data_IF_251996392570
#
_entry.id   IF_251996392570
#
_cell.length_a   1.000
_cell.length_b   1.000
_cell.length_c   1.000
_cell.angle_alpha   90.00
_cell.angle_beta   90.00
_cell.angle_gamma   90.00
#
_symmetry.space_group_name_H-M   'P 1'
#
loop_
_entity.id
_entity.type
_entity.pdbx_description
1 polymer ?
#
# COMPACT_ATOMS: atom_id res chain seq x y z
N UNK A 1 34.26 -4.39 32.65
CA UNK A 1 33.75 -5.38 31.77
C UNK A 1 34.40 -5.39 30.07
N UNK A 2 35.31 -5.65 30.23
CA UNK A 2 35.72 -5.93 28.44
C UNK A 2 35.26 -4.85 27.19
N UNK A 3 36.15 -4.04 26.64
CA UNK A 3 35.08 -3.46 25.92
C UNK A 3 35.95 -4.31 24.56
N UNK A 4 34.59 -5.09 24.08
CA UNK A 4 34.88 -5.60 22.54
C UNK A 4 35.25 -5.06 21.73
N UNK A 5 36.51 -4.68 20.97
CA UNK A 5 36.46 -3.86 19.64
C UNK A 5 36.06 -4.50 18.52
N UNK A 6 36.09 -6.02 18.77
CA UNK A 6 36.36 -6.46 17.11
C UNK A 6 36.23 -8.16 17.39
N UNK A 7 35.25 -8.88 17.01
CA UNK A 7 35.51 -9.89 16.75
C UNK A 7 35.90 -10.91 15.48
N UNK A 8 36.65 -12.07 15.68
CA UNK A 8 36.88 -13.09 14.66
C UNK A 8 36.00 -13.84 14.14
N UNK A 9 35.44 -14.01 12.98
CA UNK A 9 35.26 -15.45 12.22
C UNK A 9 35.91 -16.11 11.87
N UNK A 10 36.02 -17.43 11.80
CA UNK A 10 36.75 -18.31 10.76
C UNK A 10 35.17 -19.61 9.75
N UNK A 11 35.83 -19.18 9.14
CA UNK A 11 34.97 -20.20 8.10
C UNK A 11 35.71 -20.84 7.20
N UNK A 12 35.34 -22.33 6.65
CA UNK A 12 36.48 -22.91 6.06
C UNK A 12 37.61 -22.46 5.97
N UNK A 13 38.51 -22.37 6.65
CA UNK A 13 39.93 -21.64 7.11
C UNK A 13 40.02 -20.16 6.89
N UNK A 14 38.75 -19.55 6.53
CA UNK A 14 39.57 -17.88 6.54
C UNK A 14 39.03 -17.25 7.61
N UNK A 15 39.88 -16.48 8.10
CA UNK A 15 39.44 -15.80 9.23
C UNK A 15 39.12 -14.43 8.68
N UNK A 16 38.13 -13.85 8.97
CA UNK A 16 37.25 -12.36 8.79
C UNK A 16 37.41 -11.72 10.12
N UNK A 17 38.41 -10.54 10.32
CA UNK A 17 37.91 -9.62 11.48
C UNK A 17 37.15 -8.92 11.72
N UNK A 18 36.05 -8.39 12.43
CA UNK A 18 35.34 -7.27 12.36
C UNK A 18 35.53 -6.68 13.17
N UNK A 19 35.87 -5.23 12.79
CA UNK A 19 35.55 -4.22 13.66
C UNK A 19 34.63 -3.47 14.75
N UNK A 20 34.19 -3.56 15.80
CA UNK A 20 33.44 -3.16 16.15
C UNK A 20 33.76 -1.81 17.02
N UNK A 21 33.40 -0.65 16.36
CA UNK A 21 33.32 0.62 17.03
C UNK A 21 32.54 0.49 17.80
N UNK A 22 30.89 0.24 18.11
CA UNK A 22 30.29 0.35 19.20
C UNK A 22 29.84 -1.48 19.41
N UNK A 23 29.58 -2.01 20.21
CA UNK A 23 28.78 -2.68 21.01
C UNK A 23 27.55 -3.23 20.71
N UNK A 24 26.73 -1.95 19.95
CA UNK A 24 25.48 -2.53 19.50
C UNK A 24 25.31 -2.00 17.71
N UNK A 25 26.68 -1.62 17.42
CA UNK A 25 26.75 -1.04 15.93
C UNK A 25 27.40 -2.70 15.21
N UNK A 26 25.90 -2.13 14.07
CA UNK A 26 26.00 -3.28 12.77
C UNK A 26 27.30 -2.99 11.96
N UNK A 27 28.21 -3.83 11.66
CA UNK A 27 29.81 -3.34 10.87
C UNK A 27 29.06 -3.10 9.19
N UNK A 28 29.29 -1.83 9.04
CA UNK A 28 29.49 -0.86 7.81
C UNK A 28 30.02 -1.55 6.93
N UNK A 29 30.69 -2.47 6.61
CA UNK A 29 30.92 -3.47 5.56
C UNK A 29 30.42 -4.53 5.38
N UNK A 30 29.24 -4.64 4.23
CA UNK A 30 28.87 -5.60 3.46
C UNK A 30 28.53 -7.21 4.23
N UNK A 31 27.77 -6.86 5.39
CA UNK A 31 28.27 -8.00 6.39
C UNK A 31 26.82 -9.05 5.39
N UNK A 32 26.96 -10.31 5.15
CA UNK A 32 26.32 -11.27 4.65
C UNK A 32 25.31 -10.89 6.04
N UNK A 33 23.90 -10.90 5.22
CA UNK A 33 23.10 -11.40 6.92
C UNK A 33 23.23 -12.69 6.41
N UNK A 34 23.23 -13.49 7.74
CA UNK A 34 23.35 -14.97 7.46
C UNK A 34 21.80 -15.60 7.43
N UNK A 35 21.05 -16.71 6.49
CA UNK A 35 20.08 -16.87 6.36
C UNK A 35 19.38 -17.19 7.89
N UNK A 36 18.76 -16.81 8.43
CA UNK A 36 17.93 -17.39 9.52
C UNK A 36 18.36 -16.61 10.94
N UNK A 37 19.32 -15.24 10.43
CA UNK A 37 19.37 -14.32 12.14
C UNK A 37 18.24 -13.50 12.38
N UNK A 38 18.02 -13.12 12.92
CA UNK A 38 17.05 -12.36 13.51
C UNK A 38 17.80 -10.75 14.38
N UNK A 39 17.63 -9.77 13.94
CA UNK A 39 18.21 -8.61 14.35
C UNK A 39 16.73 -8.09 15.51
N UNK A 40 17.45 -8.79 16.72
CA UNK A 40 16.61 -8.13 17.43
C UNK A 40 17.24 -7.86 18.99
N UNK A 41 16.39 -6.78 19.63
CA UNK A 41 17.18 -6.56 20.71
C UNK A 41 16.48 -6.99 22.34
N UNK A 42 17.69 -7.12 22.97
CA UNK A 42 17.43 -7.97 24.33
C UNK A 42 16.47 -7.27 25.43
N UNK A 43 16.31 -6.16 24.95
CA UNK A 43 15.07 -5.21 25.89
C UNK A 43 13.80 -4.65 24.93
N UNK A 44 12.97 -5.01 25.91
CA UNK A 44 11.71 -4.11 25.58
C UNK A 44 11.28 -2.76 25.20
N UNK A 45 12.06 -1.89 26.21
CA UNK A 45 12.12 -0.62 26.51
C UNK A 45 13.05 0.37 25.78
N UNK A 46 13.77 -0.32 24.31
CA UNK A 46 14.32 0.08 23.57
C UNK A 46 13.93 -0.01 22.41
N UNK A 47 14.50 1.13 20.63
CA UNK A 47 13.90 1.66 19.39
C UNK A 47 14.97 0.54 19.11
N UNK A 48 14.75 0.09 17.64
CA UNK A 48 15.73 -0.09 16.54
C UNK A 48 15.54 0.91 15.71
N UNK A 49 16.33 1.36 15.05
CA UNK A 49 16.60 2.37 13.88
C UNK A 49 17.36 1.93 13.28
N UNK A 50 17.13 2.34 11.47
CA UNK A 50 17.98 2.14 10.57
C UNK A 50 17.91 3.76 9.94
N UNK A 51 18.83 4.35 9.84
CA UNK A 51 19.36 6.09 9.19
C UNK A 51 19.74 6.00 7.91
N UNK A 52 19.20 6.43 6.70
CA UNK A 52 20.12 6.78 5.69
C UNK A 52 20.86 8.13 5.75
N UNK A 53 21.06 8.84 6.53
CA UNK A 53 21.32 9.98 7.13
C UNK A 53 22.17 10.15 8.06
N UNK A 54 22.76 11.29 8.66
CA UNK A 54 23.69 11.65 9.84
C UNK A 54 23.12 11.25 11.20
N UNK A 55 21.59 11.75 11.17
CA UNK A 55 20.59 11.46 12.00
C UNK A 55 19.07 11.35 11.55
N UNK A 56 18.22 11.35 12.44
CA UNK A 56 17.09 11.69 12.26
C UNK A 56 16.20 12.40 11.52
N UNK A 57 16.75 13.70 11.37
CA UNK A 57 15.85 14.98 10.47
C UNK A 57 17.35 15.16 9.21
N UNK A 58 17.81 13.94 8.90
CA UNK A 58 18.84 14.56 7.80
C UNK A 58 19.14 13.44 7.10
N UNK A 59 17.70 12.07 6.73
CA UNK A 59 17.42 11.73 6.07
C UNK A 59 16.17 10.63 6.50
N UNK A 60 15.79 9.48 5.66
CA UNK A 60 14.62 8.18 5.77
C UNK A 60 15.28 7.39 6.85
N UNK A 61 14.36 7.32 7.94
CA UNK A 61 14.80 5.93 8.67
C UNK A 61 13.55 5.46 8.91
N UNK A 62 13.86 4.57 9.18
CA UNK A 62 12.92 2.95 9.97
C UNK A 62 12.81 2.89 11.25
N UNK A 63 12.12 2.80 12.00
CA UNK A 63 11.98 2.74 13.37
C UNK A 63 11.53 1.93 13.99
N UNK A 64 11.93 0.44 14.56
CA UNK A 64 10.79 -0.67 15.43
C UNK A 64 10.44 -0.35 17.22
N UNK A 65 9.82 0.16 17.54
CA UNK A 65 9.63 0.41 18.78
C UNK A 65 9.23 -1.08 19.53
N UNK A 66 9.88 -0.83 20.84
CA UNK A 66 10.15 -2.26 21.79
C UNK A 66 8.36 -1.80 22.57
N UNK A 67 7.66 -2.98 22.86
CA UNK A 67 6.47 -2.93 23.75
C UNK A 67 6.42 -2.15 24.69
N UNK A 68 8.03 -1.72 25.69
CA UNK A 68 7.52 -0.94 26.65
C UNK A 68 8.57 0.62 25.97
N UNK A 69 9.03 0.76 25.18
CA UNK A 69 9.83 2.13 24.55
C UNK A 69 9.05 3.33 25.68
N UNK A 70 10.21 3.97 26.23
CA UNK A 70 9.60 4.89 26.58
C UNK A 70 10.06 6.27 25.63
N UNK A 71 11.19 6.07 24.58
CA UNK A 71 11.28 7.08 23.85
C UNK A 71 10.77 7.22 22.61
N UNK A 72 9.70 8.47 22.91
CA UNK A 72 8.97 9.35 21.87
C UNK A 72 7.44 8.46 22.19
N UNK A 73 7.27 8.23 23.26
CA UNK A 73 6.15 7.54 23.94
C UNK A 73 4.98 6.72 22.91
N UNK A 74 6.18 5.77 22.30
CA UNK A 74 6.05 5.26 21.11
C UNK A 74 5.88 3.68 20.90
N UNK A 75 5.52 3.12 22.21
CA UNK A 75 5.17 1.32 22.54
C UNK A 75 4.54 0.90 21.36
N UNK A 76 5.37 -0.01 20.84
CA UNK A 76 4.89 -1.18 19.85
C UNK A 76 4.84 -0.48 18.38
N UNK A 77 5.58 0.55 18.17
CA UNK A 77 5.59 0.98 16.85
C UNK A 77 5.94 0.96 15.56
N UNK A 78 5.48 0.76 14.56
CA UNK A 78 6.74 0.69 13.30
C UNK A 78 6.56 2.42 12.79
N UNK A 79 7.65 2.89 12.29
CA UNK A 79 7.46 4.12 12.42
C UNK A 79 8.83 4.08 10.89
N UNK A 80 7.98 4.79 9.72
CA UNK A 80 8.63 5.37 8.49
C UNK A 80 9.03 6.63 8.51
N UNK A 81 9.90 7.45 8.40
CA UNK A 81 10.67 8.43 8.76
C UNK A 81 11.07 9.05 7.52
N UNK A 82 10.58 10.17 6.85
CA UNK A 82 11.03 10.88 5.31
C UNK A 82 11.72 12.53 6.03
N UNK A 83 13.19 12.98 5.94
CA UNK A 83 13.53 14.17 6.38
C UNK A 83 14.00 14.40 5.27
N UNK A 84 14.58 15.80 5.12
CA UNK A 84 15.02 16.62 3.94
C UNK A 84 15.92 17.70 4.94
N UNK A 85 16.09 17.70 6.06
CA UNK A 85 16.79 18.50 7.06
C UNK A 85 16.21 20.02 7.38
N UNK A 86 15.34 20.11 7.08
CA UNK A 86 14.21 20.79 6.86
C UNK A 86 12.26 21.09 7.16
N UNK A 87 12.66 19.37 6.53
CA UNK A 87 10.64 19.07 6.61
C UNK A 87 10.84 17.31 6.26
N UNK A 88 10.28 17.03 8.07
CA UNK A 88 10.04 15.32 7.61
C UNK A 88 8.44 15.05 7.60
N UNK A 89 8.41 13.76 7.09
CA UNK A 89 6.97 13.21 6.99
C UNK A 89 6.96 11.59 7.60
N UNK A 90 6.07 11.69 8.60
CA UNK A 90 5.82 10.22 8.95
C UNK A 90 4.87 9.18 8.88
N UNK A 91 4.90 8.03 8.60
CA UNK A 91 4.14 7.05 8.55
C UNK A 91 3.96 6.12 9.74
N UNK A 92 3.04 6.18 10.83
CA UNK A 92 2.79 5.07 11.50
C UNK A 92 2.12 3.92 11.87
N UNK A 93 2.41 3.12 12.14
CA UNK A 93 1.58 1.93 12.04
C UNK A 93 1.42 1.63 13.50
N UNK A 94 0.22 1.56 14.60
CA UNK A 94 0.17 0.97 15.73
C UNK A 94 -0.13 -0.21 15.90
N UNK A 95 0.61 -0.66 16.74
CA UNK A 95 0.14 -1.73 17.53
C UNK A 95 -1.93 -2.45 17.64
N UNK A 96 -2.34 -1.25 17.48
CA UNK A 96 -3.95 -1.22 17.38
C UNK A 96 -4.58 -1.28 15.96
N UNK A 97 -3.37 -1.66 15.21
CA UNK A 97 -4.04 -1.48 13.45
C UNK A 97 -4.60 -0.15 13.35
N UNK A 98 -4.18 1.13 13.50
CA UNK A 98 -3.83 2.65 12.91
C UNK A 98 -3.24 2.89 12.08
N UNK A 99 -3.31 3.49 11.18
CA UNK A 99 -2.57 4.07 10.36
C UNK A 99 -2.69 5.49 10.46
N UNK A 100 -1.46 6.29 10.61
CA UNK A 100 -1.51 7.72 10.73
C UNK A 100 -0.07 7.94 9.62
N UNK A 101 -0.56 9.20 9.07
CA UNK A 101 0.63 10.12 8.24
C UNK A 101 0.67 11.44 9.24
N UNK A 102 1.60 11.65 9.25
CA UNK A 102 2.14 12.72 10.29
C UNK A 102 1.52 13.29 11.38
N UNK A 103 1.25 12.16 12.29
CA UNK A 103 0.00 12.33 13.40
C UNK A 103 -1.06 12.33 13.54
N UNK A 104 -1.61 12.07 12.17
CA UNK A 104 -3.26 12.77 11.55
C UNK A 104 -3.74 11.04 11.13
N UNK A 105 -4.84 10.79 11.51
CA UNK A 105 -5.07 9.92 10.35
C UNK A 105 -5.13 10.04 9.22
N UNK A 106 -5.08 9.26 8.05
CA UNK A 106 -4.58 9.69 6.60
C UNK A 106 -5.87 10.47 6.29
N UNK A 107 -6.13 11.61 6.30
CA UNK A 107 -6.96 12.38 5.74
C UNK A 107 -6.51 12.97 4.06
N UNK A 108 -7.80 12.73 3.26
CA UNK A 108 -6.99 13.16 1.75
C UNK A 108 -7.15 14.68 1.57
N UNK A 109 -6.53 15.10 1.60
CA UNK A 109 -5.93 16.58 1.04
C UNK A 109 -7.49 16.79 0.33
N UNK A 110 -8.07 18.10 0.32
CA UNK A 110 -9.25 18.47 -0.54
C UNK A 110 -9.05 20.19 -1.08
N UNK A 111 -8.20 20.30 -0.70
CA UNK A 111 -7.87 21.99 -0.41
C UNK A 111 -8.00 22.36 -2.42
N UNK A 112 -9.24 23.56 -2.43
CA UNK A 112 -9.27 24.17 -3.91
C UNK A 112 -8.19 24.73 -4.70
N UNK A 113 -7.41 25.04 -3.77
CA UNK A 113 -5.84 25.89 -4.13
C UNK A 113 -5.01 24.83 -4.68
N UNK A 114 -5.39 23.38 -4.92
CA UNK A 114 -4.78 22.05 -5.21
C UNK A 114 -4.93 21.72 -6.38
N UNK A 115 -6.34 22.14 -6.72
CA UNK A 115 -6.84 21.75 -7.75
C UNK A 115 -7.29 22.31 -9.25
N UNK A 116 -7.33 21.84 -10.07
CA UNK A 116 -7.75 23.02 -11.18
C UNK A 116 -9.29 21.96 -11.99
N UNK A 117 -9.51 22.81 -12.84
CA UNK A 117 -10.74 22.63 -13.71
C UNK A 117 -11.93 22.01 -12.78
N UNK A 118 -12.13 22.41 -11.88
CA UNK A 118 -13.47 22.62 -10.79
C UNK A 118 -14.79 22.51 -11.39
N UNK A 119 -15.48 21.23 -11.82
CA UNK A 119 -16.58 21.31 -12.77
C UNK A 119 -17.52 20.08 -11.96
N UNK A 120 -18.73 20.14 -12.02
CA UNK A 120 -19.86 18.89 -11.93
C UNK A 120 -19.48 17.96 -12.43
N UNK A 121 -19.48 16.25 -11.86
CA UNK A 121 -19.66 15.37 -12.49
C UNK A 121 -20.11 15.29 -13.55
N UNK A 122 -19.59 15.06 -14.80
CA UNK A 122 -19.71 14.61 -16.21
C UNK A 122 -21.46 13.55 -16.34
N UNK A 123 -21.79 13.85 -16.94
CA UNK A 123 -23.71 13.76 -17.03
C UNK A 123 -23.43 11.86 -18.10
N UNK A 124 -22.17 11.74 -19.08
CA UNK A 124 -21.97 10.35 -19.62
C UNK A 124 -21.39 9.46 -18.44
N UNK A 125 -20.55 10.16 -17.54
CA UNK A 125 -20.35 9.02 -16.79
C UNK A 125 -21.52 9.05 -15.49
N UNK A 126 -22.43 9.72 -15.20
CA UNK A 126 -23.73 9.34 -14.73
C UNK A 126 -24.81 8.27 -15.39
N UNK A 127 -24.67 8.91 -16.61
CA UNK A 127 -25.67 7.74 -17.48
C UNK A 127 -24.78 6.49 -17.52
N UNK A 128 -23.58 6.12 -17.50
CA UNK A 128 -22.62 5.26 -17.37
C UNK A 128 -22.97 4.58 -16.06
N UNK A 129 -23.23 5.40 -15.03
CA UNK A 129 -23.20 4.42 -13.91
C UNK A 129 -24.75 3.88 -13.56
N UNK A 130 -25.71 4.36 -14.40
CA UNK A 130 -27.50 3.74 -14.13
C UNK A 130 -26.73 2.31 -14.52
N UNK A 131 -25.87 1.35 -14.81
CA UNK A 131 -25.42 0.36 -15.59
C UNK A 131 -24.99 -0.30 -14.49
N UNK A 132 -24.45 0.55 -13.47
CA UNK A 132 -23.09 0.10 -12.45
C UNK A 132 -23.83 -0.44 -11.24
N UNK A 133 -23.47 -1.52 -10.73
CA UNK A 133 -24.31 -2.53 -9.71
C UNK A 133 -23.17 -2.88 -8.31
N UNK A 134 -23.37 -2.83 -7.40
CA UNK A 134 -22.41 -3.17 -6.50
C UNK A 134 -23.05 -4.83 -6.34
N UNK A 135 -21.71 -5.54 -6.04
CA UNK A 135 -21.83 -7.04 -5.84
C UNK A 135 -21.21 -7.38 -4.56
N UNK A 136 -21.51 -8.78 -4.42
CA UNK A 136 -21.03 -9.78 -3.36
C UNK A 136 -19.95 -10.90 -4.04
N UNK A 137 -19.11 -10.93 -2.78
CA UNK A 137 -18.15 -11.58 -3.56
C UNK A 137 -16.88 -12.22 -2.06
N UNK A 138 -16.20 -13.24 -2.55
CA UNK A 138 -15.16 -13.39 -1.66
C UNK A 138 -14.15 -13.80 -2.62
N UNK A 139 -12.77 -13.42 -1.60
CA UNK A 139 -11.66 -13.03 -2.15
C UNK A 139 -11.50 -14.67 -2.19
N UNK A 140 -10.81 -14.86 -3.05
CA UNK A 140 -9.78 -16.63 -3.88
C UNK A 140 -8.92 -17.01 -2.71
N UNK A 141 -8.06 -15.69 -2.28
CA UNK A 141 -7.09 -16.46 -1.18
C UNK A 141 -7.93 -16.98 0.19
N UNK A 142 -8.92 -15.88 0.28
CA UNK A 142 -9.62 -16.53 1.79
C UNK A 142 -10.90 -17.47 1.81
N UNK A 143 -11.02 -18.26 0.11
CA UNK A 143 -11.60 -19.33 -0.07
C UNK A 143 -10.90 -20.85 0.26
N UNK A 144 -9.54 -20.48 -0.85
CA UNK A 144 -8.26 -21.53 -0.86
C UNK A 144 -8.10 -21.63 0.60
N UNK A 145 -7.91 -20.38 1.69
CA UNK A 145 -7.13 -20.95 2.93
C UNK A 145 -8.32 -21.28 3.60
N UNK A 146 -9.38 -21.21 3.63
CA UNK A 146 -10.74 -21.29 5.01
C UNK A 146 -11.54 -22.33 4.33
N UNK A 147 -11.56 -21.89 3.38
CA UNK A 147 -12.87 -23.33 2.59
C UNK A 147 -13.92 -22.08 2.44
N UNK A 148 -14.72 -22.35 0.97
CA UNK A 148 -15.53 -21.68 0.90
C UNK A 148 -16.80 -21.20 1.76
N UNK A 149 -17.34 -22.29 2.60
CA UNK A 149 -18.27 -21.97 3.64
C UNK A 149 -17.47 -20.98 5.20
N UNK A 150 -16.48 -20.80 4.97
CA UNK A 150 -15.74 -20.38 6.05
C UNK A 150 -15.48 -18.78 5.32
N UNK A 151 -14.89 -18.66 4.12
CA UNK A 151 -14.76 -17.12 3.59
C UNK A 151 -15.59 -16.21 3.99
N UNK A 152 -15.39 -14.96 4.68
CA UNK A 152 -16.32 -14.14 4.44
C UNK A 152 -16.88 -13.72 2.91
N UNK A 153 -18.29 -12.88 3.45
CA UNK A 153 -18.77 -12.44 1.92
C UNK A 153 -18.05 -10.98 2.25
N UNK A 154 -18.16 -10.34 1.13
CA UNK A 154 -17.48 -9.23 1.03
C UNK A 154 -18.68 -8.51 -0.34
N UNK A 155 -19.07 -6.72 -0.04
CA UNK A 155 -19.49 -6.10 -0.43
C UNK A 155 -18.92 -4.81 -0.71
N UNK A 156 -19.26 -4.19 -2.55
CA UNK A 156 -18.29 -3.68 -3.05
C UNK A 156 -18.18 -3.48 -4.86
N UNK A 157 -17.45 -2.69 -5.43
CA UNK A 157 -17.78 -2.94 -7.18
C UNK A 157 -16.85 -3.83 -7.20
N UNK A 158 -16.57 -4.69 -8.98
CA UNK A 158 -15.99 -4.95 -9.30
C UNK A 158 -15.44 -3.93 -10.57
N UNK A 159 -14.45 -3.63 -10.69
CA UNK A 159 -13.18 -3.07 -11.52
C UNK A 159 -13.79 -3.15 -13.62
N UNK A 160 -14.08 -4.37 -13.65
CA UNK A 160 -14.04 -4.77 -14.52
C UNK A 160 -15.66 -4.99 -15.00
N UNK A 161 -16.51 -4.48 -14.00
CA UNK A 161 -18.20 -4.31 -14.59
C UNK A 161 -18.34 -2.91 -14.77
N UNK A 162 -17.57 -1.83 -13.96
CA UNK A 162 -17.22 -0.79 -14.15
C UNK A 162 -17.08 -0.19 -15.34
N UNK A 163 -15.84 -0.77 -15.97
CA UNK A 163 -15.54 -0.60 -16.71
C UNK A 163 -16.27 -0.82 -17.88
N UNK A 164 -16.92 -2.39 -18.51
CA UNK A 164 -17.79 -2.45 -19.26
C UNK A 164 -19.37 -1.60 -19.42
N UNK A 165 -19.63 -1.25 -18.18
CA UNK A 165 -20.88 -0.01 -18.15
C UNK A 165 -19.99 1.47 -18.66
N UNK A 166 -19.25 1.66 -18.51
CA UNK A 166 -18.16 2.72 -19.05
C UNK A 166 -18.44 2.70 -20.58
N UNK A 167 -17.95 1.55 -20.92
CA UNK A 167 -17.44 1.46 -22.47
C UNK A 167 -18.69 1.52 -23.14
N UNK A 168 -20.00 0.53 -22.92
CA UNK A 168 -21.41 0.71 -22.96
C UNK A 168 -21.61 2.34 -23.34
N UNK A 169 -21.50 3.11 -22.93
CA UNK A 169 -21.98 4.09 -22.97
C UNK A 169 -20.95 5.45 -23.77
N UNK A 170 -20.07 4.60 -24.28
CA UNK A 170 -18.12 5.62 -24.69
C UNK A 170 -17.92 6.10 -23.77
N UNK A 171 -17.71 5.65 -22.49
CA UNK A 171 -17.16 6.21 -21.17
C UNK A 171 -15.93 5.48 -21.30
N UNK A 172 -14.24 6.34 -21.15
CA UNK A 172 -13.03 5.58 -20.86
C UNK A 172 -12.99 6.30 -19.60
N UNK A 173 -13.43 5.26 -18.96
CA UNK A 173 -12.46 5.09 -17.30
C UNK A 173 -11.17 5.44 -16.90
N UNK A 174 -10.61 5.18 -17.67
CA UNK A 174 -9.00 5.13 -17.40
C UNK A 174 -8.47 6.83 -16.94
N UNK A 175 -9.51 8.04 -17.88
CA UNK A 175 -9.43 9.27 -17.78
C UNK A 175 -9.57 9.67 -16.40
N UNK A 176 -10.39 8.84 -15.29
CA UNK A 176 -11.00 9.09 -13.73
C UNK A 176 -10.37 8.39 -12.80
N UNK A 177 -10.12 9.25 -11.99
CA UNK A 177 -9.28 8.62 -10.77
C UNK A 177 -10.18 7.60 -9.46
N UNK A 178 -11.17 7.43 -10.18
CA UNK A 178 -11.42 6.12 -9.48
C UNK A 178 -11.16 4.99 -9.79
N UNK A 179 -10.96 4.90 -11.21
CA UNK A 179 -10.00 3.69 -12.18
C UNK A 179 -8.40 3.59 -12.04
N UNK A 180 -7.70 2.72 -11.55
CA UNK A 180 -6.51 2.35 -11.09
C UNK A 180 -5.93 1.06 -12.03
N UNK A 181 -5.07 1.40 -12.96
CA UNK A 181 -4.59 0.14 -13.66
C UNK A 181 -3.08 -0.05 -13.43
N UNK A 182 -2.74 -0.83 -13.32
CA UNK A 182 -1.20 -1.72 -13.09
C UNK A 182 -0.81 -2.63 -13.72
N UNK A 183 0.54 -2.37 -14.23
CA UNK A 183 1.16 -3.25 -15.24
C UNK A 183 2.05 -3.81 -14.51
N UNK A 184 2.58 -5.13 -14.65
CA UNK A 184 4.08 -5.10 -13.79
C UNK A 184 4.63 -6.29 -14.70
N UNK A 185 5.74 -5.68 -15.63
CA UNK A 185 6.82 -6.62 -16.53
C UNK A 185 6.85 -8.08 -15.89
N UNK A 186 7.56 -9.23 -16.78
CA UNK A 186 7.91 -9.63 -16.32
C UNK A 186 9.24 -9.76 -15.84
N UNK A 187 9.87 -9.90 -14.54
CA UNK A 187 10.99 -10.15 -14.05
C UNK A 187 12.01 -11.38 -14.66
N UNK A 188 13.31 -11.29 -14.74
CA UNK A 188 14.05 -11.92 -15.16
C UNK A 188 15.40 -12.31 -14.10
N UNK A 189 16.09 -12.94 -13.74
CA UNK A 189 17.27 -13.31 -13.51
C UNK A 189 18.34 -13.99 -14.07
N UNK A 190 19.88 -13.49 -14.36
CA UNK A 190 20.34 -14.12 -14.90
C UNK A 190 21.40 -15.59 -13.87
N UNK A 191 21.15 -16.36 -13.86
CA UNK A 191 21.54 -17.98 -12.87
C UNK A 191 22.95 -18.61 -13.72
N UNK A 192 23.78 -18.46 -13.06
CA UNK A 192 24.48 -19.89 -13.60
C UNK A 192 24.36 -20.60 -13.22
N UNK A 193 24.08 -21.92 -14.01
CA UNK A 193 24.06 -22.85 -14.23
C UNK A 193 24.81 -23.54 -14.58
N UNK A 194 25.42 -24.60 -13.96
CA UNK A 194 26.60 -25.69 -14.26
C UNK A 194 26.63 -26.58 -14.87
N UNK A 195 26.83 -26.96 -15.57
CA UNK A 195 26.31 -28.56 -17.01
C UNK A 195 27.08 -29.32 -16.53
N UNK A 196 26.74 -30.69 -16.72
CA UNK A 196 26.96 -31.83 -16.79
C UNK A 196 28.37 -32.22 -17.35
N UNK A 197 29.13 -31.58 -18.11
CA UNK A 197 30.48 -31.34 -18.32
C UNK A 197 31.60 -30.39 -17.67
N UNK A 198 30.66 -29.52 -16.32
CA UNK A 198 31.39 -28.97 -15.60
C UNK A 198 31.33 -27.32 -16.43
N UNK A 199 31.16 -27.27 -17.68
CA UNK A 199 30.72 -25.45 -17.82
C UNK A 199 29.49 -24.90 -17.30
N UNK A 200 29.90 -23.72 -16.77
CA UNK A 200 29.04 -22.41 -16.33
C UNK A 200 28.49 -22.04 -17.64
N UNK A 201 26.99 -22.11 -17.61
CA UNK A 201 25.90 -21.14 -18.69
C UNK A 201 25.40 -20.24 -17.81
N UNK A 202 24.83 -19.07 -18.56
CA UNK A 202 23.99 -18.35 -17.95
C UNK A 202 22.58 -18.39 -18.49
N UNK A 203 21.81 -18.79 -18.10
CA UNK A 203 21.20 -18.89 -18.02
C UNK A 203 19.45 -17.65 -17.71
N UNK A 204 18.87 -17.43 -18.42
CA UNK A 204 17.48 -16.37 -17.42
C UNK A 204 16.58 -17.32 -17.23
N UNK A 205 16.01 -17.42 -15.90
CA UNK A 205 14.55 -17.48 -15.08
C UNK A 205 14.03 -16.37 -14.90
N UNK A 206 12.81 -16.60 -15.13
CA UNK A 206 11.60 -15.79 -14.83
C UNK A 206 11.46 -16.04 -13.08
N UNK A 207 11.61 -14.75 -12.05
CA UNK A 207 11.39 -15.17 -10.53
C UNK A 207 10.15 -14.40 -11.16
N UNK A 208 9.52 -13.38 -11.75
CA UNK A 208 7.64 -13.02 -11.92
C UNK A 208 7.47 -13.07 -13.20
N UNK A 209 6.20 -13.45 -13.43
CA UNK A 209 5.37 -13.71 -14.56
C UNK A 209 5.21 -11.65 -14.47
N UNK A 210 4.70 -11.81 -15.79
CA UNK A 210 3.66 -10.45 -16.20
C UNK A 210 2.57 -10.45 -15.20
N UNK A 211 2.37 -9.45 -15.17
CA UNK A 211 0.79 -9.50 -14.02
C UNK A 211 0.31 -7.92 -14.78
N UNK A 212 -1.34 -7.62 -14.11
CA UNK A 212 -1.96 -6.67 -14.14
C UNK A 212 -2.99 -6.86 -12.63
N UNK A 213 -2.81 -5.30 -12.56
CA UNK A 213 -3.65 -5.41 -11.08
C UNK A 213 -4.70 -4.02 -11.24
N UNK A 214 -5.73 -4.30 -10.98
CA UNK A 214 -6.92 -3.61 -11.27
C UNK A 214 -7.37 -2.89 -10.06
N UNK A 215 -7.62 -1.78 -9.32
CA UNK A 215 -7.98 -0.94 -8.20
C UNK A 215 -8.76 -0.04 -8.09
N UNK A 216 -9.81 0.42 -7.04
CA UNK A 216 -10.85 1.41 -7.22
C UNK A 216 -10.33 1.95 -6.22
N UNK A 217 -10.35 3.53 -6.50
CA UNK A 217 -10.46 4.38 -5.27
C UNK A 217 -12.06 4.58 -4.86
N UNK A 218 -12.13 4.26 -3.56
CA UNK A 218 -13.68 3.96 -2.96
C UNK A 218 -14.08 4.79 -2.95
N UNK A 219 -13.34 6.01 -2.14
CA UNK A 219 -13.92 7.34 -2.00
C UNK A 219 -14.08 8.02 -3.08
N UNK A 220 -13.83 8.14 -4.33
CA UNK A 220 -13.79 8.69 -5.67
C UNK A 220 -15.47 7.76 -6.03
N UNK A 221 -15.74 6.57 -6.12
CA UNK A 221 -16.46 5.69 -6.40
C UNK A 221 -17.74 6.05 -5.58
N UNK A 222 -17.64 6.28 -4.62
CA UNK A 222 -18.91 6.76 -3.22
C UNK A 222 -19.35 8.33 -4.12
N UNK A 223 -18.40 8.93 -4.31
CA UNK A 223 -18.49 10.27 -4.73
C UNK A 223 -19.14 10.10 -6.14
N UNK A 224 -19.60 9.75 -6.84
CA UNK A 224 -20.04 9.44 -8.42
C UNK A 224 -21.23 8.78 -7.97
N UNK A 225 -21.67 7.29 -6.98
CA UNK A 225 -22.47 6.79 -6.55
C UNK A 225 -23.46 8.03 -5.68
N UNK A 226 -22.69 8.90 -4.92
CA UNK A 226 -23.63 10.26 -4.52
C UNK A 226 -24.58 11.03 -5.49
N UNK A 227 -23.48 11.01 -5.91
CA UNK A 227 -24.32 12.35 -7.34
C UNK A 227 -25.21 11.60 -7.91
N UNK A 228 -25.04 9.84 -8.44
CA UNK A 228 -25.99 9.44 -9.34
C UNK A 228 -26.88 9.48 -8.72
N UNK A 229 -27.49 8.70 -7.71
CA UNK A 229 -28.47 8.69 -6.33
C UNK A 229 -29.27 10.24 -5.87
N UNK A 230 -28.37 10.81 -6.06
CA UNK A 230 -28.95 12.86 -5.95
C UNK A 230 -29.86 13.17 -7.23
N UNK A 231 -29.19 12.71 -8.61
CA UNK A 231 -29.51 12.92 -9.87
C UNK A 231 -31.17 11.94 -10.14
N UNK A 232 -31.20 10.38 -9.46
CA UNK A 232 -32.49 9.49 -9.56
C UNK A 232 -33.27 10.39 -8.79
N UNK A 233 -32.90 10.99 -7.29
CA UNK A 233 -33.94 11.26 -6.16
C UNK A 233 -34.80 12.84 -7.49
N UNK A 234 -33.98 13.44 -7.84
CA UNK A 234 -34.18 14.56 -8.68
C UNK A 234 -35.32 14.64 -9.82
N UNK A 235 -34.79 13.79 -10.39
CA UNK A 235 -35.88 12.82 -11.35
C UNK A 235 -36.94 12.22 -10.94
N UNK A 236 -37.28 11.75 -9.62
CA UNK A 236 -38.69 11.25 -8.57
C UNK A 236 -39.00 12.33 -8.52
N UNK A 237 -38.36 12.98 -7.91
CA UNK A 237 -38.85 14.31 -7.31
C UNK A 237 -40.03 15.35 -8.35
N UNK A 238 -39.48 15.56 -9.60
CA UNK A 238 -40.17 15.91 -10.74
C UNK A 238 -41.25 15.41 -11.28
N UNK A 239 -41.29 14.29 -10.92
CA UNK A 239 -42.26 13.13 -11.65
C UNK A 239 -43.10 13.28 -10.68
N UNK A 240 -42.72 13.07 -9.36
CA UNK A 240 -44.12 13.59 -8.75
C UNK A 240 -44.78 14.35 -8.46
N UNK A 241 -43.66 15.70 -8.56
CA UNK A 241 -44.79 17.08 -8.90
C UNK A 241 -45.35 17.14 -9.94
N UNK A 242 -45.22 16.84 -11.32
CA UNK A 242 -46.19 16.85 -12.55
C UNK A 242 -47.47 15.71 -12.43
N UNK A 243 -47.31 14.45 -11.41
CA UNK A 243 -48.41 13.31 -11.10
C UNK A 243 -49.36 14.01 -10.03
N UNK A 244 -48.92 15.55 -9.38
CA UNK A 244 -49.61 15.79 -7.96
C UNK A 244 -50.42 17.15 -8.83
N UNK A 245 -49.88 17.52 -9.93
CA UNK A 245 -50.48 19.23 -10.93
C UNK A 245 -51.72 18.30 -11.72
N UNK A 246 -51.62 16.76 -12.44
CA UNK A 246 -52.13 16.36 -13.20
C UNK A 246 -53.67 16.32 -12.56
N UNK A 247 -53.18 15.50 -10.84
CA UNK A 247 -54.14 15.18 -10.55
C UNK A 247 -55.58 16.29 -9.73
N UNK A 248 -54.90 17.56 -9.75
CA UNK A 248 -55.36 18.86 -8.99
C UNK A 248 -56.05 19.25 -10.42
N UNK A 249 -55.92 18.91 -11.40
CA UNK A 249 -57.09 19.73 -12.71
C UNK A 249 -57.83 19.01 -13.01
N UNK A 250 -58.23 17.88 -12.79
CA UNK A 250 -59.59 16.81 -12.69
C UNK A 250 -60.71 17.24 -11.43
#
# INVERSE_FOLDING_TARGET
>A
MANISHFTQTVNGISTTYNIHDANAIPRSGGAVLSGEVFSRTVNNSVLRFDAGTGFAEGSSIMLSGKDAQTYNEKGRIYLHTANGTVGQDMLLYAGGTWTWSGQAVQLVSDQRLKQQITEIDDKLLDAWEDVEPSQFKYNDAVDTKGKDKARLHTGYVVQQIDKACKSHNVDISEYGLYCHEEYPQETEEVEVEQADGTKTKERKVIREASEHYSLRYTEVYAVECMYLRRCIARLTARIEELEKGNNTK
#
